data_IF_455882059545
#
_entry.id   IF_455882059545
#
_cell.length_a   1.000
_cell.length_b   1.000
_cell.length_c   1.000
_cell.angle_alpha   90.00
_cell.angle_beta   90.00
_cell.angle_gamma   90.00
#
_symmetry.space_group_name_H-M   'P 1'
#
loop_
_entity.id
_entity.type
_entity.pdbx_description
1 polymer ?
#
# COMPACT_ATOMS: atom_id res chain seq x y z
N UNK A 1 -4.59 -0.15 35.40
CA UNK A 1 -5.59 -1.42 34.94
C UNK A 1 -5.20 -2.47 33.85
N UNK A 2 -6.18 -3.27 33.45
CA UNK A 2 -5.47 -3.55 32.33
C UNK A 2 -6.05 -2.84 31.16
N UNK A 3 -4.45 -1.92 30.22
CA UNK A 3 -5.25 -1.44 29.07
C UNK A 3 -5.45 -2.07 28.16
N UNK A 4 -6.30 -1.47 27.00
CA UNK A 4 -6.86 -2.02 25.45
C UNK A 4 -6.86 -1.08 24.93
N UNK A 5 -5.99 -1.91 23.45
CA UNK A 5 -6.27 -1.02 21.91
C UNK A 5 -7.54 -2.15 21.10
N UNK A 6 -7.87 -1.28 20.40
CA UNK A 6 -8.73 -2.66 19.30
C UNK A 6 -8.80 -1.35 17.92
N UNK A 7 -9.39 -2.48 16.96
CA UNK A 7 -10.02 -2.24 15.54
C UNK A 7 -11.96 -2.35 15.77
N UNK A 8 -12.36 -1.06 15.19
CA UNK A 8 -13.63 -0.55 15.64
C UNK A 8 -13.78 -0.60 13.99
N UNK A 9 -15.19 -0.99 13.70
CA UNK A 9 -15.43 -0.98 12.11
C UNK A 9 -17.01 -0.15 12.47
N UNK A 10 -17.42 1.12 12.14
CA UNK A 10 -18.62 1.75 11.93
C UNK A 10 -19.29 1.62 13.45
N UNK A 11 -18.21 1.15 14.63
CA UNK A 11 -18.24 1.72 15.90
C UNK A 11 -18.65 0.39 16.80
N UNK A 12 -18.63 -0.56 15.93
CA UNK A 12 -18.52 -2.24 16.27
C UNK A 12 -17.02 -2.61 16.84
N UNK A 13 -16.78 -3.50 17.69
CA UNK A 13 -15.94 -4.10 18.27
C UNK A 13 -15.23 -5.11 17.44
N UNK A 14 -14.18 -5.16 16.25
CA UNK A 14 -14.04 -6.20 15.65
C UNK A 14 -13.02 -7.42 15.93
N UNK A 15 -11.89 -6.67 16.91
CA UNK A 15 -10.70 -6.92 17.76
C UNK A 15 -10.12 -6.38 18.38
N UNK A 16 -9.82 -6.33 19.94
CA UNK A 16 -9.08 -5.89 20.90
C UNK A 16 -8.13 -6.60 21.37
N UNK A 17 -6.75 -5.64 21.56
CA UNK A 17 -5.80 -6.26 22.39
C UNK A 17 -6.02 -5.83 23.97
N UNK A 18 -4.96 -6.52 24.22
CA UNK A 18 -5.10 -6.29 25.96
C UNK A 18 -3.86 -6.16 26.45
N UNK A 19 -3.35 -5.14 27.07
CA UNK A 19 -2.34 -4.60 27.59
C UNK A 19 -1.26 -4.73 26.52
N UNK A 20 -1.56 -4.55 25.27
CA UNK A 20 -0.33 -4.42 23.66
C UNK A 20 -0.97 -3.39 22.83
N UNK A 21 -0.18 -2.46 22.95
CA UNK A 21 -0.13 -1.39 21.40
C UNK A 21 0.77 -1.86 20.17
N UNK A 22 -0.03 -2.40 19.26
CA UNK A 22 0.76 -2.46 18.17
C UNK A 22 1.19 -1.37 16.97
N UNK A 23 2.04 -1.01 17.53
CA UNK A 23 2.85 0.29 16.87
C UNK A 23 3.05 0.15 15.08
N UNK A 24 3.29 -0.66 14.79
CA UNK A 24 3.11 -1.31 13.48
C UNK A 24 1.57 -0.88 12.87
N UNK A 25 0.72 -0.99 13.60
CA UNK A 25 -0.66 -0.61 12.58
C UNK A 25 -0.68 0.87 12.35
N UNK A 26 0.07 1.87 13.05
CA UNK A 26 0.24 3.43 13.16
C UNK A 26 0.49 3.84 12.12
N UNK A 27 1.88 2.64 11.22
CA UNK A 27 2.34 2.68 9.88
C UNK A 27 1.35 3.33 8.64
N UNK A 28 0.01 2.90 8.98
CA UNK A 28 -0.95 2.55 7.65
C UNK A 28 -1.81 3.80 8.32
N UNK A 29 -1.60 5.06 9.05
CA UNK A 29 -2.07 5.97 9.20
C UNK A 29 -1.24 7.01 9.09
N UNK A 30 -1.89 8.18 9.03
CA UNK A 30 -1.22 9.91 9.18
C UNK A 30 -1.89 10.39 10.10
N UNK A 31 -1.18 11.60 10.09
CA UNK A 31 -1.24 12.97 10.99
C UNK A 31 -2.75 13.66 10.74
N UNK A 32 -3.40 13.20 9.38
CA UNK A 32 -4.60 13.82 8.86
C UNK A 32 -5.70 12.87 8.99
N UNK A 33 -5.42 11.56 9.86
CA UNK A 33 -6.20 10.35 10.45
C UNK A 33 -6.35 10.78 11.91
N UNK A 34 -5.22 11.24 12.79
CA UNK A 34 -5.41 10.86 14.10
C UNK A 34 -7.04 11.96 15.25
N UNK A 35 -7.54 11.53 15.24
CA UNK A 35 -8.41 12.46 15.93
C UNK A 35 -8.38 12.06 17.48
N UNK A 36 -9.18 13.26 18.17
CA UNK A 36 -9.89 13.43 19.32
C UNK A 36 -11.13 13.69 20.05
N UNK A 37 -11.81 12.74 19.89
CA UNK A 37 -13.52 13.01 19.91
C UNK A 37 -13.61 13.45 21.32
N UNK A 38 -14.84 14.17 21.67
CA UNK A 38 -15.35 13.88 23.15
C UNK A 38 -16.77 14.29 22.91
N UNK A 39 -17.46 13.77 24.48
CA UNK A 39 -18.79 14.01 24.41
C UNK A 39 -19.67 12.58 23.21
N UNK A 40 -20.92 13.19 22.64
CA UNK A 40 -21.60 12.70 21.89
C UNK A 40 -20.69 12.39 20.86
N UNK A 41 -19.91 13.10 20.37
CA UNK A 41 -18.78 12.61 19.02
C UNK A 41 -17.76 11.07 19.26
N UNK A 42 -17.78 11.12 20.70
CA UNK A 42 -16.66 9.94 21.48
C UNK A 42 -17.69 8.36 21.48
N UNK A 43 -19.08 8.79 21.55
CA UNK A 43 -19.87 7.49 21.80
C UNK A 43 -20.11 6.84 20.49
N UNK A 44 -19.98 6.82 19.26
CA UNK A 44 -19.66 5.56 18.43
C UNK A 44 -18.33 4.77 18.59
N UNK A 45 -17.52 5.36 19.06
CA UNK A 45 -15.97 4.96 19.12
C UNK A 45 -15.42 4.36 20.56
N UNK A 46 -16.44 5.07 21.38
CA UNK A 46 -15.91 4.45 22.95
C UNK A 46 -16.46 2.96 23.34
N UNK A 47 -15.27 2.28 23.13
CA UNK A 47 -15.72 0.59 23.44
C UNK A 47 -17.12 0.29 24.63
N UNK A 48 -17.63 -0.60 24.13
CA UNK A 48 -18.53 -1.15 25.12
C UNK A 48 -18.18 -1.41 26.21
N UNK A 49 -16.85 -1.29 26.52
CA UNK A 49 -15.86 -1.81 28.07
C UNK A 49 -15.96 -0.15 28.68
N UNK A 50 -16.68 1.24 27.80
CA UNK A 50 -16.15 2.37 28.67
C UNK A 50 -18.17 3.03 29.00
N UNK A 51 -18.52 1.86 28.04
CA UNK A 51 -20.29 2.77 28.11
C UNK A 51 -20.38 1.80 29.37
N UNK A 52 -20.15 0.01 29.40
CA UNK A 52 -21.27 -0.86 29.84
C UNK A 52 -20.33 -1.02 31.07
N UNK A 53 -19.25 -0.56 31.60
CA UNK A 53 -18.68 -0.45 32.98
C UNK A 53 -17.85 0.78 33.56
N UNK A 54 -18.36 2.04 33.16
CA UNK A 54 -17.95 3.24 33.89
C UNK A 54 -19.29 3.80 34.06
N UNK A 55 -19.81 4.15 34.61
CA UNK A 55 -20.67 5.18 35.35
C UNK A 55 -20.25 6.78 34.72
N UNK A 56 -19.75 6.88 33.56
CA UNK A 56 -18.89 8.05 32.76
C UNK A 56 -20.26 8.88 32.00
N UNK A 57 -20.32 10.02 32.41
CA UNK A 57 -21.40 10.80 31.47
C UNK A 57 -20.52 11.07 30.19
N UNK A 58 -21.96 11.19 29.30
CA UNK A 58 -21.41 11.05 27.92
C UNK A 58 -20.66 12.57 27.70
N UNK A 59 -21.21 13.37 28.68
CA UNK A 59 -20.05 14.93 28.40
C UNK A 59 -19.03 14.70 28.45
N UNK A 60 -18.09 13.73 29.56
CA UNK A 60 -17.31 13.14 30.14
C UNK A 60 -16.37 12.41 28.99
N UNK A 61 -16.99 11.89 28.55
CA UNK A 61 -15.90 10.82 27.62
C UNK A 61 -15.09 11.13 26.70
N UNK A 62 -14.17 10.47 26.50
CA UNK A 62 -12.93 10.86 25.86
C UNK A 62 -12.29 9.96 24.88
N UNK A 63 -11.92 10.05 23.27
CA UNK A 63 -11.52 9.37 22.49
C UNK A 63 -10.49 9.05 22.04
N UNK A 64 -9.11 8.66 21.68
CA UNK A 64 -8.23 8.75 20.91
C UNK A 64 -7.84 7.80 20.02
N UNK A 65 -7.67 8.31 18.83
CA UNK A 65 -7.04 6.80 17.83
C UNK A 65 -7.15 7.69 16.56
N UNK A 66 -6.88 6.55 15.66
CA UNK A 66 -7.15 7.48 14.26
C UNK A 66 -8.25 6.22 13.10
N UNK A 67 -8.88 7.42 12.35
CA UNK A 67 -9.76 6.96 11.45
C UNK A 67 -9.33 6.97 10.13
N UNK A 68 -9.90 5.94 9.43
CA UNK A 68 -9.47 5.77 8.08
C UNK A 68 -11.15 5.32 7.71
N UNK A 69 -11.25 5.67 5.95
CA UNK A 69 -11.97 4.42 5.19
C UNK A 69 -11.04 2.94 5.11
N UNK A 70 -11.98 1.85 4.88
CA UNK A 70 -11.43 0.33 4.32
C UNK A 70 -10.70 0.90 2.82
N UNK A 71 -11.36 1.43 2.40
CA UNK A 71 -10.53 2.01 0.90
C UNK A 71 -9.37 2.18 0.91
N UNK A 72 -8.90 3.63 1.46
CA UNK A 72 -7.93 4.01 1.77
C UNK A 72 -6.54 3.49 2.61
N UNK A 73 -7.18 2.32 4.06
CA UNK A 73 -6.28 1.53 4.01
C UNK A 73 -6.02 0.32 3.05
N UNK A 74 -7.02 -0.29 2.42
CA UNK A 74 -6.46 -1.29 0.98
C UNK A 74 -5.64 -0.72 0.47
N UNK A 75 -5.56 0.65 -0.14
CA UNK A 75 -4.59 1.22 -0.84
C UNK A 75 -3.33 1.83 0.10
N UNK A 76 -3.65 2.06 1.36
CA UNK A 76 -2.21 1.84 1.51
C UNK A 76 -1.36 0.78 2.08
N UNK A 77 -1.92 -0.21 2.59
CA UNK A 77 -2.02 -1.58 3.00
C UNK A 77 -0.97 -2.40 0.87
N UNK A 78 -1.92 -1.78 0.46
CA UNK A 78 -1.14 -2.54 -1.42
C UNK A 78 0.19 -1.53 -1.70
N UNK A 79 -0.03 -0.48 -1.24
CA UNK A 79 1.14 0.09 -1.33
C UNK A 79 2.40 -0.12 -0.73
N UNK A 80 2.50 -0.51 0.90
CA UNK A 80 3.36 -0.60 1.19
C UNK A 80 3.67 -2.62 0.79
N UNK A 81 2.91 -3.10 0.35
CA UNK A 81 3.57 -4.55 0.07
C UNK A 81 2.41 -5.39 0.85
N UNK A 82 1.42 -4.78 1.67
CA UNK A 82 0.57 -6.05 1.76
C UNK A 82 -0.85 -6.21 1.52
N UNK A 83 -0.23 -6.56 0.10
CA UNK A 83 -1.59 -7.36 -0.67
C UNK A 83 -1.95 -8.76 -0.66
N UNK A 84 -2.76 -9.31 -1.40
CA UNK A 84 -3.64 -10.80 -1.47
C UNK A 84 -2.53 -11.45 -1.69
N UNK A 85 -1.40 -11.54 -2.42
CA UNK A 85 -0.58 -12.47 -2.40
C UNK A 85 0.49 -12.72 -1.09
N UNK A 86 0.07 -12.06 -0.19
CA UNK A 86 1.36 -11.78 0.71
C UNK A 86 0.14 -12.23 1.88
N UNK A 87 -1.09 -11.63 1.82
CA UNK A 87 -1.82 -12.55 3.36
C UNK A 87 -2.66 -13.78 2.75
N UNK A 88 -2.34 -14.21 1.47
CA UNK A 88 -2.63 -15.42 1.48
C UNK A 88 -1.22 -16.67 1.52
N UNK A 89 -0.07 -16.28 1.44
CA UNK A 89 1.21 -16.82 2.00
C UNK A 89 1.07 -16.80 3.61
N UNK A 90 0.41 -15.75 4.30
CA UNK A 90 0.92 -15.34 5.45
C UNK A 90 0.12 -16.32 6.26
N UNK A 91 -1.06 -16.25 5.86
CA UNK A 91 -2.36 -16.74 6.47
C UNK A 91 -2.10 -18.94 6.21
N UNK A 92 -1.66 -19.24 4.92
CA UNK A 92 -1.58 -20.71 4.85
C UNK A 92 -0.53 -20.74 5.99
N UNK A 93 0.65 -19.83 6.45
CA UNK A 93 1.62 -20.49 7.27
C UNK A 93 1.28 -20.31 8.49
N UNK A 94 0.38 -19.27 9.29
CA UNK A 94 -0.22 -19.22 9.63
C UNK A 94 -0.96 -20.59 10.69
N UNK A 95 -2.22 -21.03 9.53
CA UNK A 95 -2.69 -22.03 9.66
C UNK A 95 -1.81 -23.38 10.00
N UNK A 96 -0.55 -23.79 9.17
CA UNK A 96 0.05 -25.08 9.36
C UNK A 96 0.95 -24.50 10.95
N UNK A 97 1.43 -23.24 11.08
CA UNK A 97 1.60 -23.03 12.71
C UNK A 97 0.74 -23.62 13.82
N UNK A 98 -0.23 -23.24 13.42
CA UNK A 98 -1.72 -23.60 14.75
C UNK A 98 -1.73 -24.96 14.62
N UNK A 99 -1.65 -25.40 13.29
CA UNK A 99 -1.90 -27.30 13.10
C UNK A 99 -0.42 -27.74 13.67
N UNK A 100 0.71 -27.64 13.45
CA UNK A 100 1.92 -27.60 14.31
C UNK A 100 2.00 -27.83 15.85
N UNK A 101 1.21 -26.29 16.01
CA UNK A 101 1.19 -26.32 17.67
C UNK A 101 0.31 -27.27 18.08
N UNK A 102 -0.88 -27.24 17.55
CA UNK A 102 -2.06 -28.65 18.41
C UNK A 102 -1.35 -30.09 18.41
N UNK A 103 -0.23 -30.43 17.46
CA UNK A 103 0.64 -31.70 17.21
C UNK A 103 1.25 -31.72 18.07
N UNK A 104 1.85 -30.45 18.70
CA UNK A 104 3.20 -30.68 20.03
C UNK A 104 2.81 -30.93 21.08
N UNK A 105 1.51 -30.08 21.38
CA UNK A 105 0.78 -30.19 22.40
C UNK A 105 0.04 -31.85 22.43
N UNK A 106 -0.26 -32.48 21.50
CA UNK A 106 -0.96 -33.87 21.60
C UNK A 106 0.34 -34.76 21.90
N UNK A 107 1.29 -34.52 21.34
CA UNK A 107 2.48 -35.48 21.47
C UNK A 107 3.25 -35.03 22.83
N UNK A 108 3.16 -34.25 23.74
CA UNK A 108 2.80 -34.11 24.84
C UNK A 108 2.30 -34.52 25.50
N UNK A 109 0.59 -34.49 25.41
CA UNK A 109 -0.30 -35.42 25.88
C UNK A 109 -0.01 -37.07 26.41
N UNK A 110 0.63 -37.62 24.98
CA UNK A 110 0.49 -38.82 24.08
C UNK A 110 1.68 -39.41 25.62
N UNK A 111 2.99 -38.67 25.77
CA UNK A 111 4.36 -38.72 26.43
C UNK A 111 4.12 -38.61 28.11
N UNK A 112 2.79 -37.83 28.16
CA UNK A 112 2.73 -37.59 29.50
C UNK A 112 1.46 -38.85 30.14
N UNK A 113 0.86 -39.20 28.81
CA UNK A 113 -0.32 -40.36 29.29
C UNK A 113 -1.53 -40.19 29.61
N UNK A 114 -1.59 -38.24 28.94
CA UNK A 114 -2.40 -38.17 29.54
C UNK A 114 -3.76 -38.09 27.99
N UNK A 115 -4.89 -38.97 28.31
CA UNK A 115 -5.85 -38.71 27.39
C UNK A 115 -7.59 -38.02 28.10
N UNK A 116 -7.22 -37.03 28.41
CA UNK A 116 -8.26 -36.28 29.39
C UNK A 116 -8.69 -34.66 28.04
N UNK A 117 -9.76 -33.98 28.78
CA UNK A 117 -10.82 -33.52 28.10
C UNK A 117 -9.72 -32.65 27.39
N UNK A 118 -8.66 -32.03 27.47
CA UNK A 118 -7.47 -31.11 26.71
C UNK A 118 -6.87 -31.69 26.04
N UNK A 119 -6.72 -33.03 25.73
CA UNK A 119 -6.10 -33.78 24.88
C UNK A 119 -7.05 -33.87 23.99
N UNK A 120 -8.65 -34.40 24.06
CA UNK A 120 -9.36 -34.35 22.97
C UNK A 120 -9.79 -32.84 22.20
N UNK A 121 -9.45 -31.87 23.02
CA UNK A 121 -10.21 -30.33 22.45
C UNK A 121 -8.80 -29.99 21.38
N UNK A 122 -7.61 -30.28 21.75
CA UNK A 122 -6.52 -30.47 20.76
C UNK A 122 -6.62 -30.95 19.48
N UNK A 123 -7.22 -31.99 19.59
CA UNK A 123 -7.36 -32.96 18.52
C UNK A 123 -8.38 -32.55 17.59
N UNK A 124 -9.72 -32.09 18.09
CA UNK A 124 -10.80 -31.40 17.06
C UNK A 124 -10.46 -29.89 17.00
N UNK A 125 -9.21 -29.26 17.56
CA UNK A 125 -8.33 -27.92 17.13
C UNK A 125 -7.69 -28.22 16.32
N UNK A 126 -6.87 -29.40 16.23
CA UNK A 126 -6.23 -29.71 15.09
C UNK A 126 -6.79 -30.16 13.80
N UNK A 127 -7.43 -30.84 13.76
CA UNK A 127 -8.82 -31.53 12.41
C UNK A 127 -9.23 -30.81 11.65
N UNK A 128 -10.09 -29.80 12.82
CA UNK A 128 -10.09 -28.18 12.07
C UNK A 128 -8.94 -26.80 11.26
N UNK A 129 -8.03 -27.14 12.20
CA UNK A 129 -7.14 -26.27 11.21
C UNK A 129 -6.26 -26.82 10.01
N UNK A 130 -6.51 -28.43 9.85
CA UNK A 130 -5.99 -29.32 8.80
C UNK A 130 -6.80 -29.15 8.02
N UNK A 131 -7.82 -29.20 7.83
CA UNK A 131 -9.29 -29.13 6.69
C UNK A 131 -9.36 -27.00 6.21
N UNK A 132 -8.65 -26.65 6.68
CA UNK A 132 -8.66 -24.94 6.27
C UNK A 132 -7.39 -24.80 5.22
N UNK A 133 -7.84 -24.08 4.23
CA UNK A 133 -7.22 -23.19 3.30
C UNK A 133 -7.50 -22.11 3.07
N UNK A 134 -6.85 -21.06 2.31
CA UNK A 134 -7.05 -19.48 2.45
C UNK A 134 -8.53 -19.57 2.33
N UNK A 135 -9.25 -19.78 1.62
CA UNK A 135 -10.51 -19.85 0.38
C UNK A 135 -11.47 -20.23 1.89
N UNK A 136 -11.42 -21.41 2.48
CA UNK A 136 -12.27 -21.32 3.15
C UNK A 136 -11.95 -20.45 4.93
N UNK A 137 -10.98 -20.54 5.00
CA UNK A 137 -10.83 -19.39 6.30
C UNK A 137 -11.07 -18.27 5.68
N UNK A 138 -11.00 -17.28 4.74
CA UNK A 138 -11.31 -16.01 4.08
C UNK A 138 -12.93 -15.95 4.49
N UNK A 139 -13.58 -17.32 3.77
CA UNK A 139 -15.36 -17.50 4.19
C UNK A 139 -15.77 -17.26 5.47
N UNK A 140 -15.07 -18.29 6.48
CA UNK A 140 -15.17 -18.11 7.74
C UNK A 140 -15.24 -16.68 8.46
N UNK A 141 -13.90 -15.61 8.29
CA UNK A 141 -13.59 -14.88 8.72
C UNK A 141 -14.82 -13.88 7.85
N UNK A 142 -15.01 -13.47 6.62
CA UNK A 142 -16.58 -13.01 6.47
C UNK A 142 -17.66 -13.13 7.51
N UNK A 143 -18.37 -14.46 7.52
CA UNK A 143 -19.09 -15.09 8.14
C UNK A 143 -18.98 -14.43 9.45
N UNK A 144 -17.65 -14.45 10.14
CA UNK A 144 -17.71 -13.99 11.46
C UNK A 144 -18.09 -12.05 11.58
N UNK A 145 -17.25 -11.54 10.87
CA UNK A 145 -17.41 -10.48 10.71
C UNK A 145 -18.75 -10.06 10.65
N UNK A 146 -19.64 -10.62 9.79
CA UNK A 146 -21.35 -10.81 9.69
C UNK A 146 -22.03 -10.77 10.60
N UNK A 147 -22.06 -11.25 11.18
CA UNK A 147 -22.79 -12.07 12.55
C UNK A 147 -22.88 -11.22 13.85
N UNK A 148 -21.90 -10.17 13.65
CA UNK A 148 -21.79 -8.67 15.30
C UNK A 148 -21.63 -9.71 16.87
N UNK A 149 -21.84 -11.18 16.28
CA UNK A 149 -21.67 -12.10 17.51
C UNK A 149 -20.27 -11.74 18.44
N UNK A 150 -19.72 -10.99 18.74
CA UNK A 150 -18.22 -11.11 19.69
C UNK A 150 -18.80 -12.49 20.86
N UNK A 151 -19.62 -13.41 21.03
CA UNK A 151 -19.97 -14.10 22.12
C UNK A 151 -19.87 -15.06 21.19
N UNK A 152 -18.38 -16.24 21.52
CA UNK A 152 -17.85 -17.39 21.15
C UNK A 152 -18.51 -18.15 20.16
N UNK A 153 -18.26 -17.95 19.04
CA UNK A 153 -18.30 -19.07 18.09
C UNK A 153 -17.20 -20.20 18.83
N UNK A 154 -17.27 -21.54 18.84
CA UNK A 154 -16.48 -22.25 19.31
C UNK A 154 -14.95 -22.54 18.30
N UNK A 155 -14.94 -21.36 17.60
CA UNK A 155 -14.16 -21.48 16.60
C UNK A 155 -13.85 -19.93 16.17
N UNK A 156 -12.94 -18.66 16.66
CA UNK A 156 -12.50 -17.82 15.94
C UNK A 156 -11.76 -17.80 14.78
N UNK A 157 -11.61 -17.51 13.71
CA UNK A 157 -11.02 -17.38 12.59
C UNK A 157 -9.92 -16.83 12.65
N UNK A 158 -9.84 -15.31 13.36
CA UNK A 158 -9.13 -14.22 13.80
C UNK A 158 -7.84 -14.94 14.95
N UNK A 159 -7.80 -15.80 15.74
CA UNK A 159 -6.93 -16.07 16.63
C UNK A 159 -5.87 -16.53 15.82
N UNK A 160 -5.46 -17.33 14.65
CA UNK A 160 -4.36 -17.40 13.71
C UNK A 160 -3.52 -15.96 14.49
N UNK A 161 -3.94 -15.08 14.05
CA UNK A 161 -3.23 -13.62 14.61
C UNK A 161 -2.65 -13.42 15.86
N UNK A 162 -3.00 -14.25 17.04
CA UNK A 162 -2.38 -13.95 18.06
C UNK A 162 -0.90 -14.05 18.29
N UNK A 163 -0.23 -13.08 18.38
CA UNK A 163 1.55 -13.46 18.16
C UNK A 163 1.95 -12.74 17.06
N UNK A 164 1.51 -13.27 15.49
CA UNK A 164 1.56 -12.97 14.21
C UNK A 164 1.79 -10.83 14.03
N UNK A 165 2.08 -10.79 13.06
CA UNK A 165 2.30 -9.59 12.86
C UNK A 165 0.65 -8.89 12.24
N UNK A 166 0.46 -8.24 13.17
CA UNK A 166 -1.08 -7.28 13.22
C UNK A 166 -1.09 -6.67 11.69
N UNK A 167 -0.16 -6.17 11.31
CA UNK A 167 -0.30 -5.59 9.95
C UNK A 167 -1.78 -6.88 8.84
N UNK A 168 -0.66 -7.91 9.01
CA UNK A 168 -1.21 -8.99 8.13
C UNK A 168 -3.17 -9.17 8.96
N UNK A 169 -3.41 -8.99 10.07
CA UNK A 169 -4.73 -9.08 10.67
C UNK A 169 -5.44 -7.83 10.50
N UNK A 170 -4.80 -6.34 10.27
CA UNK A 170 -5.28 -5.35 9.56
C UNK A 170 -5.83 -5.83 8.04
N UNK A 171 -4.78 -6.16 7.09
CA UNK A 171 -5.53 -6.81 5.95
C UNK A 171 -6.14 -7.49 6.15
N UNK A 172 -6.19 -8.36 6.48
CA UNK A 172 -7.24 -9.60 6.41
C UNK A 172 -8.79 -8.99 6.92
N UNK A 173 -8.95 -8.07 7.79
CA UNK A 173 -10.37 -7.44 8.36
C UNK A 173 -10.44 -6.64 6.90
N UNK A 174 -9.17 -5.23 6.48
CA UNK A 174 -10.36 -4.81 5.90
C UNK A 174 -10.88 -5.11 4.67
N UNK A 175 -10.42 -6.14 3.57
CA UNK A 175 -10.78 -6.99 3.02
C UNK A 175 -12.02 -7.05 2.60
N UNK A 176 -12.83 -7.36 3.98
CA UNK A 176 -13.79 -7.92 4.01
C UNK A 176 -14.80 -6.57 4.27
N UNK A 177 -14.49 -5.61 4.61
CA UNK A 177 -15.26 -4.54 4.44
C UNK A 177 -15.42 -3.54 3.29
N UNK A 178 -16.90 -2.73 3.24
CA UNK A 178 -17.13 -2.18 2.03
C UNK A 178 -16.48 -1.12 2.23
N UNK A 179 -15.85 -0.75 1.08
CA UNK A 179 -14.85 0.85 0.60
C UNK A 179 -15.64 1.98 1.41
N UNK A 180 -16.40 2.39 1.58
CA UNK A 180 -16.97 3.29 2.44
C UNK A 180 -16.96 2.80 4.35
N UNK A 181 -16.72 1.73 4.62
CA UNK A 181 -17.11 1.33 5.81
C UNK A 181 -16.08 2.41 6.59
N UNK A 182 -15.44 2.93 7.44
CA UNK A 182 -14.85 3.58 9.12
C UNK A 182 -14.34 2.50 9.82
N UNK A 183 -13.39 2.84 9.57
CA UNK A 183 -12.15 2.21 10.60
C UNK A 183 -11.73 2.96 11.71
N UNK A 184 -11.73 2.47 12.97
CA UNK A 184 -11.10 3.26 13.95
C UNK A 184 -10.27 2.24 15.01
N UNK A 185 -9.05 2.64 14.99
CA UNK A 185 -8.36 2.49 15.81
C UNK A 185 -8.33 3.23 16.97
N UNK A 186 -8.32 2.11 18.26
CA UNK A 186 -8.87 3.14 19.94
C UNK A 186 -7.48 2.63 20.46
N UNK A 187 -6.75 4.35 20.83
CA UNK A 187 -5.82 4.02 21.76
C UNK A 187 -5.99 5.12 23.36
N UNK A 188 -7.10 4.91 22.95
CA UNK A 188 -7.44 5.60 24.45
C UNK A 188 -6.88 5.32 26.05
N UNK A 189 -6.86 3.98 26.11
CA UNK A 189 -6.32 3.72 27.04
C UNK A 189 -4.65 4.63 27.62
N UNK A 190 -4.11 4.22 26.12
CA UNK A 190 -2.83 4.48 25.87
C UNK A 190 -2.38 6.16 26.55
N UNK A 191 -3.29 7.20 25.72
CA UNK A 191 -2.84 8.17 26.28
C UNK A 191 -3.67 9.20 27.30
N UNK A 192 -4.81 8.39 27.88
CA UNK A 192 -5.30 8.96 29.05
C UNK A 192 -4.24 8.62 30.43
N UNK A 193 -3.39 7.65 30.24
CA UNK A 193 -2.48 7.35 31.41
C UNK A 193 -1.81 7.90 31.64
N UNK A 194 -1.14 8.74 30.47
CA UNK A 194 -0.06 9.62 30.44
C UNK A 194 -0.18 11.50 31.06
N UNK A 195 -1.55 11.45 31.26
CA UNK A 195 -2.25 12.50 32.46
C UNK A 195 -2.36 13.68 31.26
N UNK A 196 -3.40 14.45 32.05
CA UNK A 196 -4.32 15.54 31.27
C UNK A 196 -3.18 16.83 30.54
N UNK A 197 -2.04 17.02 31.71
CA UNK A 197 -1.39 18.23 31.41
C UNK A 197 -0.25 18.34 30.67
N UNK A 198 -0.28 17.09 29.48
CA UNK A 198 0.81 16.80 28.40
C UNK A 198 0.01 16.82 27.38
N UNK A 199 -1.76 16.59 27.30
CA UNK A 199 -2.03 16.66 25.79
C UNK A 199 -2.26 17.51 24.90
N UNK A 200 -1.39 18.31 25.15
CA UNK A 200 -1.08 19.28 23.75
C UNK A 200 -0.65 18.87 22.21
N UNK A 201 -0.99 18.05 21.49
CA UNK A 201 -0.82 17.84 20.32
C UNK A 201 0.73 16.95 20.48
N UNK A 202 1.10 16.51 21.76
CA UNK A 202 2.48 15.74 21.97
C UNK A 202 2.34 14.15 22.09
N UNK A 203 0.47 14.01 22.26
CA UNK A 203 0.50 12.71 22.50
C UNK A 203 0.31 11.42 21.00
N UNK A 204 0.19 12.72 19.52
CA UNK A 204 0.49 12.72 18.33
C UNK A 204 1.75 11.18 18.24
N UNK A 205 2.21 10.07 17.87
CA UNK A 205 3.47 9.53 18.41
C UNK A 205 4.43 10.54 16.97
N UNK A 206 5.93 10.64 17.07
CA UNK A 206 6.05 11.35 16.00
C UNK A 206 6.36 10.40 14.64
N UNK A 207 5.60 10.79 13.78
CA UNK A 207 5.41 10.43 12.75
C UNK A 207 6.42 9.78 12.13
N UNK A 208 7.16 8.69 12.64
CA UNK A 208 8.56 7.89 11.42
C UNK A 208 7.53 6.86 11.10
N UNK A 209 7.36 6.53 9.89
CA UNK A 209 6.89 5.61 9.17
C UNK A 209 8.00 4.39 9.67
N UNK A 210 7.56 3.28 10.40
CA UNK A 210 8.58 2.06 10.31
C UNK A 210 8.81 1.44 8.97
N UNK A 211 7.20 1.23 8.99
CA UNK A 211 6.92 1.26 7.04
C UNK A 211 7.66 1.54 6.50
N UNK A 212 8.99 1.45 5.66
CA UNK A 212 9.73 2.24 4.73
C UNK A 212 9.06 1.96 3.30
N UNK A 213 8.20 3.60 3.31
CA UNK A 213 7.67 3.63 1.87
C UNK A 213 8.61 3.16 0.45
N UNK A 214 8.05 2.45 -0.62
CA UNK A 214 9.11 2.01 -1.66
C UNK A 214 9.46 3.20 -2.11
N UNK A 215 10.81 2.85 -2.90
CA UNK A 215 11.24 3.64 -4.00
C UNK A 215 11.01 3.56 -5.34
N UNK A 216 10.27 4.77 -5.93
CA UNK A 216 9.93 4.84 -7.35
C UNK A 216 11.46 5.75 -8.01
N UNK A 217 11.74 5.12 -9.16
CA UNK A 217 13.24 5.19 -9.94
C UNK A 217 12.46 5.52 -11.60
N UNK A 218 12.19 7.36 -11.44
CA UNK A 218 12.12 7.81 -13.22
C UNK A 218 13.08 7.81 -14.00
N UNK A 219 12.51 7.77 -15.19
CA UNK A 219 13.91 8.13 -16.18
C UNK A 219 14.49 9.76 -16.07
N UNK A 220 13.43 10.66 -16.26
CA UNK A 220 13.87 12.21 -15.81
C UNK A 220 13.29 12.62 -14.41
N UNK A 221 13.61 13.68 -14.22
CA UNK A 221 13.75 14.69 -13.48
C UNK A 221 11.89 15.42 -13.54
N UNK A 222 11.99 15.45 -14.53
CA UNK A 222 10.68 15.90 -15.08
C UNK A 222 9.63 15.30 -14.57
N UNK A 223 9.71 13.90 -15.11
CA UNK A 223 8.39 12.71 -15.08
C UNK A 223 8.99 12.36 -13.27
N UNK A 224 9.45 12.12 -12.25
CA UNK A 224 9.94 12.25 -11.29
C UNK A 224 8.86 13.51 -10.62
N UNK A 225 8.57 14.79 -11.21
CA UNK A 225 8.08 16.30 -10.18
C UNK A 225 6.54 15.98 -11.24
N UNK A 226 6.10 15.27 -12.15
CA UNK A 226 5.07 15.54 -12.64
C UNK A 226 4.15 14.32 -11.92
N UNK A 227 4.97 13.33 -11.84
CA UNK A 227 4.20 11.83 -10.78
C UNK A 227 3.95 11.76 -9.49
N UNK A 228 4.59 12.72 -9.36
CA UNK A 228 4.88 13.16 -7.86
C UNK A 228 3.69 14.06 -7.39
N UNK A 229 3.64 15.03 -8.01
CA UNK A 229 2.86 16.15 -7.99
C UNK A 229 1.58 15.95 -8.06
N UNK A 230 1.03 15.02 -9.50
CA UNK A 230 -0.01 14.23 -9.71
C UNK A 230 -0.61 13.90 -8.43
N UNK A 231 0.15 12.35 -7.67
CA UNK A 231 0.32 11.78 -6.84
C UNK A 231 -0.21 12.86 -5.76
N UNK A 232 0.13 13.65 -5.25
CA UNK A 232 -0.58 14.60 -4.00
C UNK A 232 -1.45 15.07 -4.39
N UNK A 233 -1.93 15.57 -5.73
CA UNK A 233 -3.19 16.08 -6.00
C UNK A 233 -4.52 15.18 -6.31
N UNK A 234 -4.19 13.97 -7.10
CA UNK A 234 -5.51 13.30 -7.18
C UNK A 234 -5.68 12.01 -6.44
N UNK A 235 -4.42 11.85 -5.44
CA UNK A 235 -4.06 10.32 -4.69
C UNK A 235 -3.45 10.50 -3.48
N UNK A 236 -3.77 11.82 -2.90
CA UNK A 236 -3.82 12.56 -1.38
C UNK A 236 -3.12 12.01 -0.23
N UNK A 237 -3.63 10.75 -0.09
CA UNK A 237 -3.28 10.07 1.01
C UNK A 237 -2.77 8.85 0.88
N UNK A 238 -2.13 8.89 -0.37
CA UNK A 238 -1.11 7.58 -0.93
C UNK A 238 0.44 8.94 -1.00
N UNK A 239 0.31 9.94 -0.65
CA UNK A 239 1.55 10.71 -1.26
C UNK A 239 2.42 10.51 0.02
N UNK A 240 1.91 10.68 1.05
CA UNK A 240 3.20 10.11 2.21
C UNK A 240 3.80 8.63 2.17
N UNK A 241 2.93 7.62 1.07
CA UNK A 241 3.72 6.17 1.63
C UNK A 241 4.19 5.66 0.09
N UNK A 242 4.81 6.93 -0.99
CA UNK A 242 5.56 6.64 -2.20
C UNK A 242 6.71 7.84 -2.40
N UNK A 243 7.63 6.87 -2.08
CA UNK A 243 9.07 8.26 -2.58
C UNK A 243 9.16 8.33 -3.99
N UNK A 244 9.59 9.52 -4.78
CA UNK A 244 10.08 9.47 -5.74
C UNK A 244 11.74 9.91 -5.32
N UNK A 245 13.01 9.08 -6.30
CA UNK A 245 13.91 9.44 -6.24
C UNK A 245 13.80 10.89 -6.58
N UNK A 246 15.40 11.14 -5.36
CA UNK A 246 15.69 12.59 -5.68
C UNK A 246 16.94 12.57 -6.83
N UNK A 247 16.84 13.32 -7.91
CA UNK A 247 18.20 13.68 -8.54
C UNK A 247 18.82 14.61 -8.16
N UNK A 248 18.81 15.73 -7.31
CA UNK A 248 19.25 16.62 -6.78
C UNK A 248 20.83 16.52 -6.24
N UNK A 249 20.77 15.81 -5.98
CA UNK A 249 21.92 14.98 -5.35
C UNK A 249 22.92 14.31 -6.66
N UNK A 250 22.50 14.53 -7.87
CA UNK A 250 23.60 14.23 -8.53
C UNK A 250 23.74 13.03 -10.06
N UNK A 251 22.48 12.64 -9.75
CA UNK A 251 21.99 11.41 -11.06
C UNK A 251 21.76 11.95 -12.02
N UNK A 252 22.62 11.26 -13.14
CA UNK A 252 21.94 11.38 -14.51
C UNK A 252 20.80 10.78 -14.78
N UNK A 253 19.82 11.51 -15.29
CA UNK A 253 18.85 10.97 -16.11
C UNK A 253 18.76 10.15 -17.50
N UNK A 254 18.06 9.77 -17.69
CA UNK A 254 17.13 8.60 -19.03
C UNK A 254 17.41 7.51 -18.45
N UNK A 255 16.53 6.41 -19.33
CA UNK A 255 16.15 5.14 -19.24
C UNK A 255 17.67 3.92 -18.70
N UNK A 256 18.98 4.31 -19.46
CA UNK A 256 20.39 3.63 -18.70
C UNK A 256 20.65 4.03 -17.88
N UNK A 257 20.70 5.17 -16.97
CA UNK A 257 20.75 5.18 -15.97
C UNK A 257 19.93 4.86 -14.75
N UNK A 258 18.34 4.81 -15.27
CA UNK A 258 18.04 4.39 -13.79
C UNK A 258 18.16 2.46 -13.82
N UNK A 259 18.44 2.11 -15.22
CA UNK A 259 18.75 0.75 -15.14
C UNK A 259 19.50 0.72 -13.97
N UNK A 260 20.76 1.30 -14.75
CA UNK A 260 22.12 0.88 -13.57
C UNK A 260 21.73 1.53 -12.51
N UNK A 261 21.40 2.42 -11.95
CA UNK A 261 20.53 3.08 -10.20
C UNK A 261 20.00 2.09 -9.60
N UNK A 262 19.30 1.25 -10.40
CA UNK A 262 18.04 0.03 -10.07
C UNK A 262 19.47 -1.28 -9.68
N UNK A 263 20.11 -1.39 -10.46
CA UNK A 263 21.15 -2.69 -10.29
C UNK A 263 22.50 -2.27 -8.56
N UNK A 264 22.88 -0.96 -8.61
CA UNK A 264 23.53 -0.38 -7.96
C UNK A 264 22.85 -0.67 -6.76
N UNK A 265 21.56 -0.48 -6.48
CA UNK A 265 20.01 -0.82 -5.11
C UNK A 265 20.66 -1.59 -5.13
N UNK A 266 20.16 -2.72 -6.00
CA UNK A 266 20.44 -4.30 -6.14
C UNK A 266 21.92 -4.81 -5.59
N UNK A 267 23.08 -4.20 -5.77
CA UNK A 267 24.12 -4.89 -5.63
C UNK A 267 24.36 -4.28 -4.35
N UNK A 268 23.94 -3.40 -3.66
CA UNK A 268 24.53 -2.58 -2.91
C UNK A 268 23.75 -3.12 -0.92
N UNK A 269 22.04 -4.65 -1.83
CA UNK A 269 21.52 -4.92 -0.71
C UNK A 269 20.37 -3.91 0.08
N UNK A 270 19.75 -2.85 -1.14
CA UNK A 270 18.86 -1.85 -0.49
C UNK A 270 17.77 -2.56 0.01
N UNK A 271 17.24 -2.27 0.89
CA UNK A 271 16.47 -3.07 1.61
C UNK A 271 14.94 -3.26 1.17
N UNK A 272 14.56 -1.49 0.65
CA UNK A 272 13.48 -0.84 0.49
C UNK A 272 12.86 -1.59 -0.68
N UNK A 273 11.68 -1.63 -1.02
CA UNK A 273 10.97 -1.95 -2.26
C UNK A 273 11.31 -0.97 -3.28
N UNK A 274 11.62 -1.26 -4.44
CA UNK A 274 12.37 -0.52 -5.28
C UNK A 274 11.49 -0.80 -6.31
N UNK A 275 10.63 0.35 -7.32
CA UNK A 275 10.01 0.20 -8.99
C UNK A 275 10.75 1.32 -9.49
N UNK A 276 11.31 0.84 -10.86
CA UNK A 276 11.61 1.39 -11.97
C UNK A 276 11.01 1.27 -12.95
N UNK A 277 10.56 2.68 -13.32
CA UNK A 277 9.34 3.24 -14.33
C UNK A 277 10.06 4.10 -15.70
N UNK A 278 9.80 3.40 -16.35
CA UNK A 278 10.57 3.65 -18.01
C UNK A 278 9.39 4.50 -18.95
N UNK A 279 9.57 5.17 -19.81
CA UNK A 279 8.60 5.77 -20.35
C UNK A 279 8.25 4.69 -21.67
N UNK A 280 7.14 4.37 -22.30
CA UNK A 280 6.56 3.50 -23.16
C UNK A 280 7.37 4.21 -24.90
N UNK A 281 8.45 4.34 -24.75
CA UNK A 281 9.55 4.48 -25.86
C UNK A 281 10.07 3.41 -26.16
N UNK A 282 10.70 3.37 -27.85
CA UNK A 282 12.00 2.53 -27.92
C UNK A 282 13.21 2.34 -27.62
N UNK A 283 13.88 3.85 -27.18
CA UNK A 283 14.59 3.70 -25.87
C UNK A 283 14.87 3.08 -24.88
N UNK A 284 13.60 3.45 -24.26
CA UNK A 284 13.41 2.59 -22.90
C UNK A 284 13.41 1.23 -22.66
N UNK A 285 12.48 0.76 -24.10
CA UNK A 285 12.73 -0.89 -23.70
C UNK A 285 14.31 -0.99 -24.16
N UNK A 286 14.74 -0.57 -25.13
CA UNK A 286 16.25 -0.81 -25.31
C UNK A 286 17.01 -0.84 -24.12
N UNK A 287 17.06 -0.22 -23.48
CA UNK A 287 17.38 0.00 -22.19
C UNK A 287 17.19 -1.21 -21.20
N UNK A 288 15.71 -1.80 -21.15
CA UNK A 288 15.62 -2.36 -20.38
C UNK A 288 15.72 -3.78 -20.35
N UNK A 289 16.11 -4.16 -21.62
CA UNK A 289 16.53 -5.48 -22.36
C UNK A 289 17.58 -5.71 -22.08
N UNK A 290 18.77 -5.30 -21.36
CA UNK A 290 20.05 -5.55 -20.82
C UNK A 290 19.69 -6.41 -19.34
N UNK A 291 18.65 -6.02 -18.72
CA UNK A 291 18.11 -6.30 -17.64
C UNK A 291 17.77 -7.51 -17.29
N UNK A 292 18.36 -8.77 -16.81
CA UNK A 292 17.82 -9.93 -16.37
C UNK A 292 16.87 -9.53 -15.33
N UNK A 293 15.07 -9.74 -15.26
CA UNK A 293 14.69 -9.83 -13.83
C UNK A 293 14.81 -11.12 -12.78
N UNK A 294 15.49 -12.03 -13.58
CA UNK A 294 15.98 -13.22 -12.27
C UNK A 294 17.22 -12.39 -11.58
N UNK A 295 17.71 -11.50 -12.24
CA UNK A 295 19.21 -10.95 -11.42
C UNK A 295 19.18 -9.66 -10.27
N UNK A 296 17.11 -9.43 -10.33
CA UNK A 296 17.19 -8.30 -9.21
C UNK A 296 16.22 -8.92 -7.86
N UNK A 297 16.17 -8.39 -6.64
CA UNK A 297 15.44 -8.66 -5.38
C UNK A 297 14.21 -9.22 -5.73
N UNK A 298 13.13 -10.09 -5.28
CA UNK A 298 11.65 -9.97 -5.27
C UNK A 298 11.02 -8.76 -5.42
N UNK A 299 11.17 -8.10 -4.59
CA UNK A 299 11.41 -6.87 -4.15
C UNK A 299 11.46 -5.52 -4.69
N UNK A 300 11.97 -6.64 -6.14
CA UNK A 300 12.32 -4.97 -6.89
C UNK A 300 11.51 -5.45 -8.34
N UNK A 301 10.91 -4.09 -8.65
CA UNK A 301 9.88 -4.04 -9.86
C UNK A 301 10.34 -3.14 -10.85
N UNK A 302 10.28 -3.74 -12.01
CA UNK A 302 10.20 -3.27 -13.75
C UNK A 302 8.96 -2.84 -14.27
N UNK A 303 8.66 -1.83 -14.66
CA UNK A 303 7.47 -1.31 -15.52
C UNK A 303 7.87 -0.17 -16.38
N UNK A 304 7.06 -0.30 -17.65
CA UNK A 304 6.81 0.81 -18.59
C UNK A 304 5.73 1.68 -18.03
N UNK A 305 5.55 3.32 -18.63
CA UNK A 305 4.29 3.56 -18.54
C UNK A 305 3.38 2.47 -20.07
N UNK A 306 2.14 2.78 -19.43
CA UNK A 306 1.17 1.44 -20.10
C UNK A 306 0.89 2.06 -21.68
N UNK A 307 -0.02 1.07 -22.47
CA UNK A 307 -0.39 1.79 -23.25
C UNK A 307 -1.11 2.86 -23.30
N UNK A 308 -1.13 4.03 -23.82
CA UNK A 308 -2.11 5.03 -24.22
C UNK A 308 -2.76 5.20 -25.27
N UNK A 309 -4.38 4.58 -24.83
CA UNK A 309 -5.76 4.80 -26.19
C UNK A 309 -5.30 5.87 -27.30
N UNK A 310 -5.01 7.26 -26.67
CA UNK A 310 -4.91 8.64 -27.67
C UNK A 310 -3.77 7.76 -28.40
N UNK A 311 -2.79 7.19 -28.13
CA UNK A 311 -1.60 6.79 -29.08
C UNK A 311 -1.93 6.28 -29.74
N UNK A 312 -2.78 4.98 -29.88
CA UNK A 312 -2.73 4.51 -30.98
C UNK A 312 -3.39 4.98 -32.33
N UNK A 313 -3.32 6.05 -32.22
CA UNK A 313 -3.99 7.20 -33.93
C UNK A 313 -3.77 8.60 -33.60
N UNK A 314 -2.05 8.36 -33.41
CA UNK A 314 -1.50 10.24 -32.94
C UNK A 314 -0.79 10.92 -34.27
N UNK A 315 -1.02 12.28 -34.41
CA UNK A 315 -0.16 12.43 -35.09
C UNK A 315 1.32 12.55 -35.00
N UNK A 316 1.92 12.03 -36.52
CA UNK A 316 3.45 11.97 -36.59
C UNK A 316 3.94 12.68 -37.93
N UNK A 317 5.25 13.43 -37.47
CA UNK A 317 6.02 14.12 -38.25
C UNK A 317 7.51 13.01 -39.21
N UNK A 318 7.32 12.71 -39.86
CA UNK A 318 8.14 11.75 -40.25
C UNK A 318 9.17 12.19 -42.14
N UNK A 319 10.20 11.68 -42.29
CA UNK A 319 10.53 12.50 -43.89
C UNK A 319 9.68 12.15 -44.74
N UNK A 320 8.83 11.44 -45.01
CA UNK A 320 7.87 11.39 -46.22
C UNK A 320 6.62 12.09 -45.45
N UNK A 321 6.40 12.92 -44.66
CA UNK A 321 5.89 14.11 -44.40
C UNK A 321 4.92 13.67 -43.07
N UNK A 322 3.58 14.30 -42.93
CA UNK A 322 2.79 14.33 -41.83
C UNK A 322 1.95 12.81 -42.33
N UNK A 323 1.78 12.15 -40.81
CA UNK A 323 0.52 10.81 -41.10
C UNK A 323 -0.08 10.18 -39.58
N UNK A 324 -0.39 9.83 -39.64
CA UNK A 324 -1.39 9.31 -38.61
C UNK A 324 -0.74 7.65 -37.90
N UNK A 325 -0.25 7.78 -37.01
CA UNK A 325 0.41 6.42 -36.22
C UNK A 325 0.06 5.97 -35.20
N UNK A 326 0.09 4.52 -34.67
CA UNK A 326 0.69 3.99 -33.64
C UNK A 326 1.52 4.33 -33.04
N UNK A 327 1.44 5.11 -31.75
CA UNK A 327 3.11 5.66 -31.70
C UNK A 327 3.46 4.77 -29.98
N UNK A 328 2.43 3.98 -29.29
CA UNK A 328 2.50 3.28 -28.30
C UNK A 328 3.73 2.48 -28.28
N UNK A 329 4.76 2.36 -27.22
CA UNK A 329 5.86 1.56 -27.43
C UNK A 329 6.92 2.16 -28.44
N UNK A 330 6.95 3.73 -28.81
CA UNK A 330 7.78 3.66 -29.85
C UNK A 330 7.84 5.29 -29.29
N UNK A 331 7.22 6.29 -28.91
CA UNK A 331 7.49 7.97 -28.84
C UNK A 331 6.68 8.29 -27.14
N UNK A 332 6.14 7.34 -26.80
CA UNK A 332 5.51 7.70 -25.03
C UNK A 332 6.34 8.17 -24.03
N UNK A 333 6.50 9.37 -24.45
CA UNK A 333 7.39 9.71 -23.08
C UNK A 333 6.03 10.40 -22.03
N UNK A 334 6.38 11.05 -20.72
CA UNK A 334 5.36 11.51 -20.24
C UNK A 334 4.49 12.46 -20.74
N UNK A 335 5.64 13.49 -21.47
CA UNK A 335 4.45 14.26 -22.11
C UNK A 335 3.26 14.38 -22.96
N UNK A 336 3.66 12.75 -23.48
CA UNK A 336 1.96 11.96 -23.80
C UNK A 336 0.88 12.22 -23.11
N UNK A 337 1.10 11.80 -21.74
CA UNK A 337 0.51 11.56 -20.47
C UNK A 337 -0.39 12.51 -20.13
N UNK A 338 0.23 13.76 -20.17
CA UNK A 338 -0.23 15.15 -19.24
C UNK A 338 -1.77 15.75 -19.48
N UNK A 339 -2.37 14.77 -20.29
CA UNK A 339 -3.72 14.89 -20.94
C UNK A 339 -3.80 15.74 -22.42
N UNK A 340 -4.67 15.55 -23.16
CA UNK A 340 -5.37 15.83 -24.49
C UNK A 340 -5.51 17.06 -24.36
N UNK A 341 -6.20 17.86 -23.14
CA UNK A 341 -5.76 19.72 -22.95
C UNK A 341 -4.48 19.83 -22.98
N UNK A 342 -3.67 19.97 -22.42
CA UNK A 342 -1.90 20.12 -22.66
C UNK A 342 -1.93 19.64 -24.22
N UNK A 343 -2.18 18.77 -24.97
CA UNK A 343 -1.76 18.01 -26.28
C UNK A 343 -1.94 18.72 -27.02
N UNK A 344 -3.71 19.52 -27.20
CA UNK A 344 -3.48 20.47 -28.12
C UNK A 344 -3.80 21.61 -28.31
N UNK A 345 -3.24 22.46 -29.41
CA UNK A 345 -3.37 23.63 -29.70
C UNK A 345 -5.02 24.53 -28.95
N UNK A 346 -4.71 25.38 -29.37
CA UNK A 346 -6.00 26.22 -29.23
C UNK A 346 -7.07 25.96 -30.16
N UNK A 347 -6.42 25.75 -31.62
CA UNK A 347 -6.92 25.11 -32.66
C UNK A 347 -7.81 23.97 -32.77
N UNK A 348 -7.49 22.94 -31.72
CA UNK A 348 -7.62 21.66 -31.47
C UNK A 348 -7.08 20.39 -32.26
N UNK A 349 -5.67 20.79 -32.42
CA UNK A 349 -4.48 20.26 -33.21
C UNK A 349 -3.28 19.76 -32.19
N UNK A 350 -3.73 18.33 -31.95
CA UNK A 350 -2.22 17.80 -30.99
C UNK A 350 -1.20 17.99 -31.51
N UNK A 351 -0.32 18.32 -30.59
CA UNK A 351 1.75 18.25 -31.00
C UNK A 351 1.83 16.93 -31.35
N UNK A 352 2.46 17.47 -32.51
CA UNK A 352 2.94 15.71 -33.49
C UNK A 352 4.27 15.29 -32.66
N UNK A 353 4.10 13.69 -32.78
CA UNK A 353 5.49 13.12 -32.63
C UNK A 353 6.63 13.18 -34.25
N UNK A 354 7.18 13.68 -33.60
CA UNK A 354 8.91 13.85 -34.75
C UNK A 354 9.67 12.54 -34.69
N UNK A 355 9.31 11.86 -35.73
CA UNK A 355 10.47 10.41 -35.67
C UNK A 355 11.81 11.17 -35.59
N UNK A 356 13.04 10.43 -34.93
CA UNK A 356 14.34 10.99 -34.97
C UNK A 356 15.12 10.07 -35.64
N UNK A 357 14.85 8.48 -35.65
CA UNK A 357 15.57 7.31 -35.86
C UNK A 357 15.21 6.09 -35.69
N UNK A 358 16.07 5.12 -36.47
CA UNK A 358 15.62 3.69 -36.39
C UNK A 358 16.71 2.92 -35.78
N UNK A 359 16.26 2.59 -34.12
CA UNK A 359 16.70 1.87 -33.39
C UNK A 359 16.88 0.26 -33.61
N UNK A 360 18.11 -0.52 -34.02
CA UNK A 360 18.49 -1.66 -34.46
C UNK A 360 18.16 -3.19 -34.02
N UNK A 361 18.54 -2.23 -32.49
CA UNK A 361 18.81 -3.69 -30.86
C UNK A 361 16.97 -4.09 -30.91
N UNK A 362 16.07 -2.90 -31.04
CA UNK A 362 14.75 -3.45 -31.00
C UNK A 362 14.03 -3.46 -32.19
N UNK A 363 14.57 -3.13 -33.21
CA UNK A 363 13.78 -3.26 -34.24
C UNK A 363 12.69 -2.29 -34.54
N UNK A 364 12.68 -0.75 -34.42
CA UNK A 364 11.48 -0.14 -33.80
C UNK A 364 12.49 1.12 -34.04
N UNK A 365 11.35 2.35 -34.63
CA UNK A 365 11.16 3.63 -34.84
C UNK A 365 11.17 4.68 -33.82
N UNK A 366 12.27 5.41 -32.95
CA UNK A 366 11.97 6.24 -32.31
C UNK A 366 11.51 7.43 -32.25
N UNK A 367 10.73 8.49 -31.92
CA UNK A 367 10.35 9.26 -32.16
C UNK A 367 9.68 10.36 -30.66
N UNK A 368 10.20 11.64 -30.51
CA UNK A 368 9.37 12.27 -29.43
C UNK A 368 8.14 13.20 -29.83
N UNK A 369 7.67 14.03 -29.18
CA UNK A 369 6.37 14.57 -29.13
C UNK A 369 6.84 16.32 -29.08
N UNK A 370 6.31 17.12 -30.42
CA UNK A 370 7.22 18.11 -30.16
C UNK A 370 6.57 19.25 -29.58
N UNK A 371 7.82 20.71 -29.35
CA UNK A 371 7.21 21.45 -28.55
C UNK A 371 6.61 21.12 -26.61
N UNK A 372 8.08 20.23 -26.40
CA UNK A 372 7.71 19.17 -25.19
C UNK A 372 7.95 20.58 -24.28
N UNK A 373 8.72 21.88 -23.89
CA UNK A 373 9.05 22.65 -23.28
C UNK A 373 7.50 23.51 -23.00
N UNK A 374 6.52 23.64 -23.94
CA UNK A 374 5.34 24.27 -23.94
C UNK A 374 4.40 23.44 -23.64
N UNK A 375 4.81 22.24 -23.88
CA UNK A 375 3.54 21.49 -22.98
C UNK A 375 4.01 21.13 -21.90
N UNK A 376 5.14 20.89 -21.01
CA UNK A 376 5.89 21.28 -19.54
C UNK A 376 5.02 22.40 -18.85
N UNK A 377 5.39 23.47 -19.68
CA UNK A 377 4.54 24.80 -19.25
C UNK A 377 3.07 25.01 -19.36
N UNK A 378 2.11 24.17 -20.13
CA UNK A 378 0.78 24.44 -19.94
C UNK A 378 0.21 23.16 -18.55
N UNK A 379 1.33 21.64 -18.71
CA UNK A 379 0.61 21.16 -17.34
C UNK A 379 1.13 22.35 -16.14
N UNK A 380 2.16 22.64 -15.50
CA UNK A 380 2.30 23.46 -14.84
C UNK A 380 1.13 24.04 -14.32
N UNK A 381 0.73 25.14 -15.09
CA UNK A 381 -0.21 25.86 -15.51
C UNK A 381 -1.56 25.09 -14.79
N UNK A 382 -1.94 24.02 -15.80
CA UNK A 382 -2.77 23.39 -15.01
C UNK A 382 -3.27 22.80 -13.78
N UNK A 383 -1.71 22.07 -13.25
CA UNK A 383 -1.50 21.75 -11.99
C UNK A 383 -1.84 22.90 -11.05
N UNK A 384 -1.41 24.10 -11.07
CA UNK A 384 -1.32 25.34 -10.36
C UNK A 384 -2.95 25.71 -10.05
N UNK A 385 -3.61 25.58 -11.11
CA UNK A 385 -5.23 25.87 -11.70
C UNK A 385 -5.83 24.52 -10.19
N UNK A 386 -5.43 23.77 -10.38
CA UNK A 386 -6.20 22.65 -9.41
C UNK A 386 -5.71 22.14 -8.12
N UNK A 387 -4.36 22.85 -7.99
CA UNK A 387 -3.86 22.67 -6.55
C UNK A 387 -4.64 24.13 -6.33
N UNK A 388 -4.90 25.52 -6.68
CA UNK A 388 -5.80 26.41 -6.11
C UNK A 388 -7.07 26.49 -5.86
N UNK A 389 -7.87 25.44 -7.11
CA UNK A 389 -9.13 24.75 -7.05
C UNK A 389 -9.51 23.37 -7.66
N UNK A 390 -9.52 22.45 -6.48
CA UNK A 390 -9.94 20.99 -6.73
C UNK A 390 -10.88 20.82 -7.13
N UNK A 391 -12.23 21.19 -7.52
CA UNK A 391 -12.93 21.40 -8.73
C UNK A 391 -12.63 21.42 -10.01
N UNK A 392 -11.37 21.60 -10.50
CA UNK A 392 -10.91 22.21 -11.84
C UNK A 392 -10.46 20.95 -12.34
N UNK A 393 -10.19 19.72 -10.97
CA UNK A 393 -9.63 18.51 -11.84
C UNK A 393 -10.95 17.54 -12.48
N UNK A 394 -11.91 17.87 -12.22
CA UNK A 394 -13.51 17.37 -12.71
C UNK A 394 -13.00 17.84 -14.11
N UNK A 395 -12.39 18.71 -14.48
CA UNK A 395 -13.02 19.70 -15.98
C UNK A 395 -11.18 19.56 -16.68
N UNK A 396 -10.72 18.84 -16.14
CA UNK A 396 -8.85 19.05 -16.64
C UNK A 396 -8.94 17.03 -17.22
N UNK A 397 -8.22 17.11 -18.60
CA UNK A 397 -7.65 15.31 -18.90
C UNK A 397 -6.60 14.75 -17.97
N UNK A 398 -6.99 14.13 -16.99
CA UNK A 398 -5.90 13.48 -16.54
C UNK A 398 -5.87 11.99 -16.24
N UNK A 399 -6.41 11.37 -17.69
CA UNK A 399 -6.86 10.30 -17.79
C UNK A 399 -5.24 9.42 -18.08
N UNK A 400 -4.51 10.37 -18.59
CA UNK A 400 -3.23 9.77 -19.25
C UNK A 400 -1.98 9.48 -17.83
N UNK A 401 -2.04 10.39 -16.96
CA UNK A 401 -1.60 10.50 -14.93
C UNK A 401 -2.49 9.31 -14.41
N UNK A 402 -3.84 9.49 -14.55
CA UNK A 402 -4.75 8.30 -13.78
C UNK A 402 -3.63 6.82 -14.35
N UNK A 403 -3.51 6.43 -15.89
CA UNK A 403 -3.06 5.18 -16.04
C UNK A 403 -1.81 4.93 -15.37
N UNK A 404 -0.97 5.84 -15.41
CA UNK A 404 0.52 5.90 -14.97
C UNK A 404 0.44 5.32 -13.36
N UNK A 405 -0.36 5.90 -12.85
CA UNK A 405 -0.84 5.97 -11.18
C UNK A 405 -1.33 4.64 -10.66
N UNK A 406 -2.16 4.53 -11.26
CA UNK A 406 -2.98 3.16 -11.52
C UNK A 406 -2.09 2.04 -11.86
N UNK A 407 -1.31 2.18 -12.49
CA UNK A 407 -0.27 1.14 -12.93
C UNK A 407 0.86 0.69 -11.98
N UNK A 408 1.47 2.02 -11.76
CA UNK A 408 2.26 1.71 -10.35
C UNK A 408 1.55 1.22 -9.14
N UNK A 409 0.69 1.62 -9.02
CA UNK A 409 -0.40 0.99 -7.21
C UNK A 409 -0.34 -0.78 -7.51
N UNK A 410 -0.62 -1.23 -8.66
CA UNK A 410 -0.82 -2.03 -9.13
C UNK A 410 0.26 -3.13 -9.19
N UNK A 411 1.56 -2.52 -9.43
CA UNK A 411 2.86 -3.10 -9.74
C UNK A 411 3.65 -2.98 -8.31
N UNK A 412 3.51 -1.52 -7.25
CA UNK A 412 3.31 -1.67 -6.08
C UNK A 412 2.61 -3.24 -5.42
N UNK A 413 1.14 -3.15 -5.11
CA UNK A 413 0.67 -4.19 -4.60
C UNK A 413 1.54 -5.92 -4.94
N UNK A 414 1.11 -5.90 -6.27
CA UNK A 414 2.61 -6.83 -6.43
C UNK A 414 3.31 -7.62 -5.98
N UNK A 415 4.45 -6.67 -5.30
CA UNK A 415 6.06 -6.90 -5.22
C UNK A 415 5.39 -6.84 -3.56
N UNK A 416 6.22 -7.84 -2.86
CA UNK A 416 6.28 -8.37 -1.38
C UNK A 416 6.60 -7.08 -0.50
N UNK A 417 5.93 -6.98 0.23
CA UNK A 417 6.36 -5.95 1.77
C UNK A 417 7.88 -6.59 1.74
N UNK A 418 8.65 -5.53 2.09
CA UNK A 418 10.14 -5.98 2.67
C UNK A 418 9.71 -6.42 4.30
N UNK A 419 9.47 -7.35 4.44
CA UNK A 419 9.75 -8.14 6.05
C UNK A 419 10.40 -7.89 6.43
N UNK A 420 10.75 -6.92 7.53
CA UNK A 420 11.45 -7.43 8.33
C UNK A 420 12.02 -8.82 8.01
N UNK A 421 13.89 -9.38 8.33
CA UNK A 421 14.22 -9.98 8.19
C UNK A 421 13.86 -10.84 9.56
N UNK A 422 12.88 -11.50 10.16
CA UNK A 422 12.96 -11.77 11.34
C UNK A 422 12.69 -13.68 11.17
N UNK A 423 14.36 -14.15 10.99
CA UNK A 423 14.08 -15.64 10.95
C UNK A 423 12.97 -15.96 12.18
N UNK A 424 12.24 -17.32 11.88
CA UNK A 424 11.58 -17.49 13.50
C UNK A 424 11.90 -17.14 14.66
N UNK A 425 11.75 -16.63 15.56
CA UNK A 425 12.37 -16.97 16.65
C UNK A 425 11.95 -18.02 16.83
N UNK A 426 13.34 -18.89 17.65
CA UNK A 426 13.48 -20.15 17.47
C UNK A 426 13.50 -19.92 19.26
N UNK A 427 12.42 -21.23 20.38
CA UNK A 427 12.46 -21.11 21.34
C UNK A 427 13.61 -20.96 22.45
N UNK A 428 14.69 -21.65 21.12
CA UNK A 428 15.95 -20.87 22.10
C UNK A 428 16.20 -19.10 22.47
N UNK A 429 15.38 -18.70 21.67
CA UNK A 429 15.39 -17.08 21.81
C UNK A 429 14.76 -16.68 23.08
N UNK A 430 13.90 -17.67 23.32
CA UNK A 430 12.96 -17.26 24.26
C UNK A 430 13.51 -17.63 25.96
N UNK A 431 13.52 -18.52 25.56
CA UNK A 431 14.43 -19.57 27.11
C UNK A 431 15.33 -18.94 27.81
N UNK A 432 16.42 -17.57 26.99
CA UNK A 432 17.80 -17.26 27.59
C UNK A 432 18.37 -18.62 28.16
N UNK A 433 18.43 -19.45 27.87
CA UNK A 433 19.90 -20.33 27.54
C UNK A 433 21.23 -20.08 27.59
N UNK A 434 21.84 -20.03 28.20
CA UNK A 434 23.44 -18.87 28.09
C UNK A 434 23.98 -19.59 26.73
#
# INVERSE_FOLDING_TARGET
>A
MADYSGIYVNGNAIFTYRNERHHELEDFFTSADAVYLSGEDALPYSSAWHAGVIDCEVDELEVYGFIATAACLKDRLNTLGFGQGLLRSGVNRLLKEEAESCTRALDYCAEQGLNDEYAKEKRDELDTWLSLDFESWATQVATFIEQEEVSRPDFNPLTIFNGADSRLLLRALVQNFRDDDVLFYDLTDYVVDSGPDDIDTDWLPVWQLDATPPVVITEGIFDAKVLRSALKLLKPELAPYIRFLDYSVGNEGGAAAAVKTLKNFAAAGIAHRIVAIFDNDSAAYEAVLGLRPDSLPEHYGVMHYPDLPLANAYPTLGPQGDSVMNVNRLAGSIELYLGKDVLESPDGILAPVQWKGYMNKVRAYQGEVTNKAALQSAFRAKLEAAENDLSMIESQDWSGIHLILDALLDKLSSLPAALPYNPPLTIADFMGEP
#
